data_IF_514501891131
#
_entry.id   IF_514501891131
#
_cell.length_a   1.000
_cell.length_b   1.000
_cell.length_c   1.000
_cell.angle_alpha   90.00
_cell.angle_beta   90.00
_cell.angle_gamma   90.00
#
_symmetry.space_group_name_H-M   'P 1'
#
loop_
_entity.id
_entity.type
_entity.pdbx_description
1 polymer ?
#
# COMPACT_ATOMS: atom_id res chain seq x y z
N UNK A 1 2.56 18.09 6.20
CA UNK A 1 3.52 17.26 6.68
C UNK A 1 2.33 16.51 5.67
N UNK A 2 3.22 15.66 5.10
CA UNK A 2 2.69 14.30 4.53
C UNK A 2 2.71 12.86 5.02
N UNK A 3 2.02 11.70 5.05
CA UNK A 3 2.02 10.67 5.27
C UNK A 3 2.81 9.86 4.61
N UNK A 4 3.68 8.74 5.52
CA UNK A 4 4.42 7.86 4.46
C UNK A 4 4.05 6.24 4.96
N UNK A 5 4.44 5.74 4.04
CA UNK A 5 3.42 4.68 4.18
C UNK A 5 4.49 3.34 4.06
N UNK A 6 4.45 2.52 4.59
CA UNK A 6 4.87 0.92 4.68
C UNK A 6 4.20 0.43 4.49
N UNK A 7 5.12 -1.06 4.09
CA UNK A 7 4.74 -2.56 4.03
C UNK A 7 5.14 -2.90 5.45
N UNK A 8 4.73 -3.72 6.38
CA UNK A 8 4.02 -3.81 7.75
C UNK A 8 3.72 -5.59 7.72
N UNK A 9 4.60 -6.36 8.77
CA UNK A 9 4.51 -7.80 8.73
C UNK A 9 4.28 -7.79 10.23
N UNK A 10 3.28 -9.05 10.83
CA UNK A 10 3.71 -9.76 12.56
C UNK A 10 4.26 -10.85 12.74
N UNK A 11 4.81 -11.55 13.18
CA UNK A 11 5.71 -10.26 13.97
C UNK A 11 6.39 -9.33 13.03
N UNK A 12 7.18 -8.46 14.06
CA UNK A 12 8.22 -7.36 13.15
C UNK A 12 9.46 -8.24 12.68
N UNK A 13 9.90 -8.56 11.05
CA UNK A 13 11.49 -8.87 11.27
C UNK A 13 12.38 -8.38 10.11
N UNK A 14 12.20 -7.11 9.76
CA UNK A 14 13.29 -5.78 9.06
C UNK A 14 14.01 -5.84 10.19
N UNK A 15 15.09 -6.34 9.59
CA UNK A 15 16.36 -6.38 10.40
C UNK A 15 17.76 -4.85 9.61
N UNK A 16 18.41 -4.63 9.85
CA UNK A 16 19.39 -3.50 9.76
C UNK A 16 19.93 -3.51 8.32
N UNK A 17 19.69 -4.53 7.81
CA UNK A 17 19.95 -4.68 6.01
C UNK A 17 18.83 -3.61 4.99
N UNK A 18 17.59 -4.11 5.63
CA UNK A 18 16.23 -3.69 5.34
C UNK A 18 16.21 -1.69 5.31
N UNK A 19 16.99 -1.29 6.20
CA UNK A 19 16.84 -0.14 6.44
C UNK A 19 17.89 0.58 5.50
N UNK A 20 19.11 -0.20 5.32
CA UNK A 20 20.34 0.43 4.63
C UNK A 20 20.21 0.21 2.97
N UNK A 21 19.03 -0.49 2.91
CA UNK A 21 18.74 -0.58 1.13
C UNK A 21 17.68 -0.44 0.96
N UNK A 22 16.46 1.11 1.90
CA UNK A 22 15.48 1.19 1.99
C UNK A 22 14.88 1.53 0.45
N UNK A 23 15.85 2.79 -0.29
CA UNK A 23 15.67 2.55 -1.29
C UNK A 23 14.94 1.84 -2.19
N UNK A 24 15.46 0.29 -2.26
CA UNK A 24 15.23 -1.00 -2.93
C UNK A 24 13.57 -1.46 -2.74
N UNK A 25 12.93 -1.00 -1.65
CA UNK A 25 11.68 -1.63 -0.65
C UNK A 25 10.65 -0.51 -0.47
N UNK A 26 10.80 0.78 -0.21
CA UNK A 26 10.48 1.97 -0.01
C UNK A 26 9.24 2.40 -0.80
N UNK A 27 7.58 2.63 -0.33
CA UNK A 27 7.29 2.73 -1.36
C UNK A 27 7.15 4.72 -1.07
N UNK A 28 6.55 5.57 -2.32
CA UNK A 28 6.93 6.63 -2.09
C UNK A 28 5.39 7.16 -1.39
N UNK A 29 5.24 8.78 -1.22
CA UNK A 29 4.40 9.03 -0.63
C UNK A 29 3.20 9.59 -2.28
N UNK A 30 3.95 9.47 -3.46
CA UNK A 30 2.56 9.49 -4.61
C UNK A 30 1.51 8.07 -4.45
N UNK A 31 2.67 6.88 -4.11
CA UNK A 31 2.24 5.73 -3.50
C UNK A 31 0.95 5.63 -2.59
N UNK A 32 1.51 6.48 -1.76
CA UNK A 32 0.60 6.45 -0.05
C UNK A 32 -0.68 7.33 -0.57
N UNK A 33 -0.66 8.65 -1.38
CA UNK A 33 -1.70 9.43 -1.86
C UNK A 33 -2.62 8.79 -2.80
N UNK A 34 -2.31 7.61 -3.61
CA UNK A 34 -2.97 6.70 -4.45
C UNK A 34 -3.45 5.62 -4.19
N UNK A 35 -3.15 5.29 -3.34
CA UNK A 35 -4.16 4.31 -1.73
C UNK A 35 -5.20 4.74 -1.30
N UNK A 36 -5.20 5.92 -0.96
CA UNK A 36 -5.91 6.76 0.32
C UNK A 36 -6.55 7.52 0.08
N UNK A 37 -6.30 7.93 -1.21
CA UNK A 37 -7.68 8.98 -1.72
C UNK A 37 -8.59 8.41 -2.16
N UNK A 38 -9.79 8.09 -1.29
CA UNK A 38 -11.07 7.75 -2.05
C UNK A 38 -11.95 9.02 -1.55
N UNK A 39 -12.69 9.30 -2.87
CA UNK A 39 -13.66 10.53 -2.89
C UNK A 39 -14.72 9.31 -2.70
N UNK A 40 -15.84 9.76 -1.93
CA UNK A 40 -17.05 9.22 -2.20
C UNK A 40 -17.94 9.38 -3.43
N UNK A 41 -18.70 8.38 -4.09
CA UNK A 41 -19.03 8.65 -5.34
C UNK A 41 -18.38 9.04 -6.79
N UNK A 42 -17.17 9.38 -6.30
CA UNK A 42 -16.02 9.21 -7.15
C UNK A 42 -15.03 7.75 -7.77
N UNK A 43 -15.23 7.75 -8.74
CA UNK A 43 -14.26 6.25 -9.06
C UNK A 43 -12.84 6.66 -8.89
N UNK A 44 -11.80 6.30 -8.25
CA UNK A 44 -10.40 6.45 -7.76
C UNK A 44 -9.54 6.56 -8.93
N UNK A 45 -8.42 7.08 -8.96
CA UNK A 45 -7.54 6.79 -10.51
C UNK A 45 -6.89 5.34 -9.68
N UNK A 46 -7.03 4.84 -8.41
CA UNK A 46 -6.53 3.26 -8.39
C UNK A 46 -7.54 2.30 -8.84
N UNK A 47 -8.87 2.94 -8.83
CA UNK A 47 -10.26 2.03 -9.26
C UNK A 47 -9.61 1.89 -11.02
N UNK A 48 -9.48 2.86 -11.61
CA UNK A 48 -9.51 3.04 -12.84
C UNK A 48 -7.80 2.19 -13.47
N UNK A 49 -7.17 2.21 -12.41
CA UNK A 49 -5.81 1.35 -12.81
C UNK A 49 -6.37 0.03 -12.91
N UNK A 50 -6.88 -0.37 -11.79
CA UNK A 50 -7.58 -1.96 -11.47
C UNK A 50 -8.75 -2.40 -12.73
N UNK A 51 -9.55 -1.39 -13.35
CA UNK A 51 -10.46 -1.42 -14.25
C UNK A 51 -9.48 -1.79 -15.62
N UNK A 52 -8.33 -0.94 -15.89
CA UNK A 52 -7.62 -0.91 -17.25
C UNK A 52 -6.60 -2.33 -17.36
N UNK A 53 -6.26 -2.44 -15.98
CA UNK A 53 -5.82 -4.05 -16.07
C UNK A 53 -6.47 -4.99 -15.65
N UNK A 54 -8.03 -5.19 -15.21
CA UNK A 54 -8.55 -6.21 -15.08
C UNK A 54 -8.31 -7.43 -13.85
N UNK A 55 -7.41 -5.99 -12.53
CA UNK A 55 -7.07 -6.47 -11.14
C UNK A 55 -7.60 -6.31 -10.10
N UNK A 56 -8.19 -7.38 -9.47
CA UNK A 56 -8.86 -6.93 -7.93
C UNK A 56 -7.96 -6.44 -7.44
N UNK A 57 -8.57 -4.89 -6.98
CA UNK A 57 -7.28 -4.33 -5.70
C UNK A 57 -8.08 -4.02 -4.25
N UNK A 58 -9.30 -4.78 -3.96
CA UNK A 58 -10.08 -5.14 -2.62
C UNK A 58 -8.50 -5.16 -1.66
N UNK A 59 -7.81 -6.28 -2.17
CA UNK A 59 -6.69 -6.75 -0.68
C UNK A 59 -5.62 -5.40 -0.33
N UNK A 60 -5.77 -4.44 -1.46
CA UNK A 60 -5.03 -3.22 -1.51
C UNK A 60 -5.62 -2.39 -0.19
N UNK A 61 -7.08 -2.00 -0.51
CA UNK A 61 -7.87 -1.51 0.34
C UNK A 61 -7.64 -2.16 1.59
N UNK A 62 -7.94 -3.40 1.64
CA UNK A 62 -8.23 -4.20 3.33
C UNK A 62 -6.88 -3.71 3.71
N UNK A 63 -5.73 -3.78 3.21
CA UNK A 63 -4.12 -3.77 3.87
C UNK A 63 -4.33 -1.63 4.77
N UNK A 64 -4.95 -1.31 3.98
CA UNK A 64 -4.87 0.53 4.88
C UNK A 64 -5.82 0.38 5.75
N UNK A 65 -6.85 -0.66 6.01
CA UNK A 65 -7.54 -0.97 7.32
C UNK A 65 -6.85 -1.34 8.85
N UNK A 66 -5.50 -1.86 8.32
CA UNK A 66 -4.93 -1.75 9.62
C UNK A 66 -4.83 -1.05 10.56
N UNK A 67 -5.25 -1.55 12.02
CA UNK A 67 -5.70 -0.55 13.11
C UNK A 67 -3.78 0.17 13.10
N UNK A 68 -3.39 1.24 13.88
CA UNK A 68 -2.22 1.24 14.15
C UNK A 68 -1.92 0.94 15.62
N UNK A 69 -0.44 0.58 15.58
CA UNK A 69 -0.24 0.15 16.70
C UNK A 69 -0.38 1.18 18.19
N UNK A 70 -0.95 0.73 18.50
CA UNK A 70 -0.93 1.73 20.21
C UNK A 70 -1.01 0.50 21.34
N UNK A 71 -0.91 1.28 22.54
CA UNK A 71 -1.14 0.80 23.80
C UNK A 71 -2.45 0.11 24.06
N UNK A 72 -2.90 -0.34 25.02
CA UNK A 72 -4.52 -0.76 25.06
C UNK A 72 -4.95 0.15 25.78
N UNK A 73 -4.93 1.07 26.72
CA UNK A 73 -5.72 2.41 26.96
C UNK A 73 -5.79 3.30 25.75
N UNK A 74 -4.74 3.36 24.96
CA UNK A 74 -5.33 4.18 23.27
C UNK A 74 -6.20 3.55 22.94
N UNK A 75 -6.42 2.33 22.36
CA UNK A 75 -7.39 1.42 22.01
C UNK A 75 -8.50 1.48 22.30
N UNK A 76 -9.06 1.90 23.36
CA UNK A 76 -9.94 1.34 24.32
C UNK A 76 -10.52 2.77 24.47
N UNK A 77 -9.53 3.86 24.04
CA UNK A 77 -9.66 5.85 24.24
C UNK A 77 -10.60 5.85 22.41
N UNK A 78 -10.02 4.99 21.46
CA UNK A 78 -10.32 5.26 20.07
C UNK A 78 -11.06 4.71 19.46
N UNK A 79 -11.09 3.50 19.81
CA UNK A 79 -12.08 2.88 19.47
C UNK A 79 -13.14 1.90 20.57
N UNK A 80 -13.42 2.42 21.26
CA UNK A 80 -14.31 1.97 22.70
C UNK A 80 -15.91 2.66 22.67
N UNK A 81 -16.37 1.37 23.02
CA UNK A 81 -18.35 1.76 22.31
C UNK A 81 -18.18 2.12 24.52
N UNK A 82 -19.78 3.03 24.95
CA UNK A 82 -19.69 3.17 26.23
C UNK A 82 -19.69 2.35 27.11
N UNK A 83 -20.06 0.77 26.71
CA UNK A 83 -19.99 -0.04 27.47
C UNK A 83 -19.08 -1.52 26.98
N UNK A 84 -18.42 -0.96 26.65
CA UNK A 84 -17.32 -2.01 26.19
C UNK A 84 -16.06 -1.95 26.72
N UNK A 85 -16.12 -3.30 27.59
CA UNK A 85 -14.92 -3.93 28.12
C UNK A 85 -13.26 -3.79 27.63
N UNK A 86 -12.60 -3.68 28.11
CA UNK A 86 -11.16 -3.59 27.54
C UNK A 86 -11.19 -4.82 26.86
N UNK A 87 -11.16 -6.34 27.01
CA UNK A 87 -10.93 -7.11 26.35
C UNK A 87 -11.79 -7.64 25.19
N UNK A 88 -13.10 -6.75 24.85
CA UNK A 88 -13.66 -6.61 24.14
C UNK A 88 -13.38 -6.02 22.98
N UNK A 89 -12.69 -4.95 23.40
CA UNK A 89 -12.42 -3.90 22.16
C UNK A 89 -10.91 -4.30 21.92
N UNK A 90 -10.23 -5.06 22.30
CA UNK A 90 -9.05 -5.93 21.87
C UNK A 90 -9.11 -6.92 20.97
N UNK A 91 -10.30 -7.88 21.61
CA UNK A 91 -10.58 -9.00 20.51
C UNK A 91 -11.24 -8.14 18.77
N UNK A 92 -11.86 -7.22 19.80
CA UNK A 92 -12.27 -6.49 17.96
C UNK A 92 -11.16 -6.05 16.99
N UNK A 93 -10.05 -5.18 17.71
CA UNK A 93 -8.87 -5.27 17.42
C UNK A 93 -7.79 -6.11 16.51
N UNK A 94 -7.83 -7.32 17.63
CA UNK A 94 -7.47 -7.98 16.75
C UNK A 94 -8.25 -8.86 15.81
N UNK A 95 -9.14 -9.02 15.63
CA UNK A 95 -10.04 -9.18 14.68
C UNK A 95 -9.60 -8.56 13.02
N UNK A 96 -9.72 -7.18 13.76
CA UNK A 96 -9.28 -5.97 12.51
C UNK A 96 -8.00 -6.40 11.88
N UNK A 97 -7.08 -6.47 13.35
CA UNK A 97 -5.87 -6.62 12.07
C UNK A 97 -5.77 -8.01 11.24
N UNK A 98 -6.61 -9.25 11.49
CA UNK A 98 -6.32 -10.46 10.57
C UNK A 98 -7.09 -10.29 10.10
N UNK A 99 -8.32 -9.50 9.82
CA UNK A 99 -8.97 -9.19 8.36
C UNK A 99 -8.46 -8.10 7.58
N UNK A 100 -7.22 -7.60 7.71
CA UNK A 100 -6.53 -6.19 7.11
C UNK A 100 -4.99 -6.54 6.22
N UNK A 101 -4.57 -8.16 6.75
CA UNK A 101 -3.73 -8.78 6.51
C UNK A 101 -3.97 -9.32 5.76
N UNK A 102 -2.96 -9.40 4.63
CA UNK A 102 -3.07 -9.89 2.96
C UNK A 102 -1.97 -10.89 2.95
N UNK A 103 -2.31 -12.36 2.53
CA UNK A 103 -1.32 -13.41 2.16
C UNK A 103 0.22 -12.45 0.95
N UNK A 104 1.21 -13.33 1.30
CA UNK A 104 2.13 -12.55 0.34
C UNK A 104 2.17 -12.92 -1.20
N UNK A 105 1.53 -14.18 -1.68
CA UNK A 105 0.53 -14.68 -2.73
C UNK A 105 -0.07 -13.75 -3.27
N UNK A 106 -0.78 -13.28 -2.67
CA UNK A 106 -2.44 -12.71 -2.79
C UNK A 106 -1.78 -11.35 -3.52
N UNK A 107 -0.97 -10.33 -3.04
CA UNK A 107 0.07 -9.41 -2.79
C UNK A 107 0.53 -9.36 -3.75
N UNK A 108 1.40 -10.40 -4.16
CA UNK A 108 2.49 -10.71 -5.46
C UNK A 108 1.68 -10.59 -6.37
N UNK A 109 0.75 -11.51 -6.62
CA UNK A 109 -0.39 -11.56 -8.24
C UNK A 109 -0.72 -10.44 -8.28
N UNK A 110 -1.08 -9.53 -7.13
CA UNK A 110 -2.07 -8.16 -7.68
C UNK A 110 -1.20 -7.50 -8.27
N UNK A 111 0.28 -7.46 -7.42
CA UNK A 111 0.97 -6.66 -7.93
C UNK A 111 1.28 -7.02 -9.41
N UNK A 112 1.63 -7.95 -9.49
CA UNK A 112 2.59 -8.43 -10.96
C UNK A 112 1.49 -8.12 -12.23
N UNK A 113 -0.04 -8.30 -11.75
CA UNK A 113 -0.60 -8.53 -12.41
C UNK A 113 -1.15 -6.70 -12.86
N UNK A 114 -1.25 -5.55 -12.08
CA UNK A 114 -1.15 -4.02 -12.24
C UNK A 114 0.10 -3.78 -12.88
N UNK A 115 1.50 -3.81 -12.67
CA UNK A 115 2.67 -3.90 -13.56
C UNK A 115 2.49 -4.68 -14.90
N UNK A 116 2.23 -5.23 -14.83
CA UNK A 116 2.22 -6.39 -16.27
C UNK A 116 0.89 -5.70 -17.27
N UNK A 117 0.04 -5.13 -16.60
CA UNK A 117 -1.17 -4.87 -17.56
C UNK A 117 -0.85 -3.13 -17.73
N UNK A 118 -0.30 -2.30 -17.12
CA UNK A 118 -0.03 -1.20 -17.37
C UNK A 118 1.62 -0.81 -17.89
N UNK A 119 2.13 -2.04 -17.99
CA UNK A 119 3.32 -1.67 -18.87
C UNK A 119 2.70 -2.28 -20.35
N UNK A 120 2.07 -3.30 -20.82
CA UNK A 120 1.49 -3.22 -21.92
C UNK A 120 0.39 -2.36 -22.58
N UNK A 121 -0.25 -0.84 -21.82
CA UNK A 121 -1.03 0.01 -22.16
C UNK A 121 -0.11 1.17 -21.44
N UNK A 122 1.15 1.69 -22.32
CA UNK A 122 2.11 2.57 -22.01
C UNK A 122 1.45 3.76 -22.01
N UNK A 123 -0.14 4.23 -22.93
CA UNK A 123 -0.64 5.44 -22.73
C UNK A 123 -1.60 5.26 -22.02
N UNK A 124 -1.69 4.29 -20.70
CA UNK A 124 -3.32 4.35 -19.81
C UNK A 124 -3.42 5.83 -19.33
N UNK A 125 -2.23 6.18 -18.66
CA UNK A 125 -2.01 7.66 -18.19
C UNK A 125 -3.34 8.41 -18.88
N UNK A 126 -3.27 8.66 -19.89
CA UNK A 126 -4.09 9.58 -20.74
C UNK A 126 -5.56 9.03 -20.73
N UNK A 127 -6.04 7.97 -20.50
CA UNK A 127 -6.88 7.27 -19.99
C UNK A 127 -7.47 7.80 -18.46
N UNK A 128 -6.92 7.83 -17.71
CA UNK A 128 -7.48 8.14 -16.65
C UNK A 128 -7.85 9.54 -16.38
N UNK A 129 -9.47 9.60 -15.83
CA UNK A 129 -9.93 10.50 -15.05
C UNK A 129 -9.31 10.94 -14.07
N UNK A 130 -8.10 11.92 -14.07
CA UNK A 130 -8.12 12.41 -12.84
C UNK A 130 -9.23 13.42 -12.29
N UNK A 131 -9.37 13.06 -10.96
CA UNK A 131 -10.43 13.45 -9.89
C UNK A 131 -9.77 14.62 -8.88
N UNK A 132 -8.38 14.27 -8.71
CA UNK A 132 -7.96 15.31 -8.00
C UNK A 132 -7.06 16.18 -8.17
N UNK A 133 -6.58 17.46 -7.02
CA UNK A 133 -6.31 18.29 -7.62
C UNK A 133 -5.26 18.80 -8.04
N UNK A 134 -4.06 17.50 -7.99
CA UNK A 134 -2.61 17.07 -8.12
C UNK A 134 -2.45 16.26 -9.74
N UNK A 135 -3.90 16.73 -10.37
CA UNK A 135 -3.39 16.15 -12.10
C UNK A 135 -2.14 16.03 -12.90
N UNK A 136 -1.79 17.16 -12.77
CA UNK A 136 -0.10 17.33 -13.09
C UNK A 136 0.63 16.29 -12.56
N UNK A 137 0.91 16.29 -11.17
CA UNK A 137 1.65 15.26 -10.40
C UNK A 137 1.52 14.00 -10.77
N UNK A 138 0.44 13.30 -10.77
CA UNK A 138 -0.40 11.73 -10.92
C UNK A 138 -0.15 11.62 -12.41
N UNK A 139 -0.17 12.27 -13.49
CA UNK A 139 0.28 11.94 -14.95
C UNK A 139 1.52 11.88 -15.25
N UNK A 140 2.52 12.75 -14.02
CA UNK A 140 3.95 12.28 -14.07
C UNK A 140 4.47 11.33 -13.76
N UNK A 141 3.53 10.42 -12.47
CA UNK A 141 4.06 9.69 -11.76
C UNK A 141 3.80 8.73 -12.41
N UNK A 142 2.33 8.40 -13.27
CA UNK A 142 2.59 7.04 -14.17
C UNK A 142 2.75 6.91 -15.58
N UNK A 143 3.55 7.76 -15.60
CA UNK A 143 4.30 7.89 -16.81
C UNK A 143 5.49 7.36 -16.98
N UNK A 144 6.21 6.52 -17.90
CA UNK A 144 7.30 5.25 -18.30
C UNK A 144 7.72 4.54 -17.40
N UNK A 145 6.39 4.19 -16.60
CA UNK A 145 6.21 2.81 -15.95
C UNK A 145 6.93 1.73 -16.12
N UNK A 146 7.53 1.21 -17.58
CA UNK A 146 8.65 0.46 -17.89
C UNK A 146 9.93 0.60 -17.29
N UNK A 147 10.61 2.04 -16.97
CA UNK A 147 11.51 2.30 -16.54
C UNK A 147 11.80 1.90 -15.59
N UNK A 148 13.07 0.65 -15.14
CA UNK A 148 13.45 0.60 -14.15
C UNK A 148 14.55 0.67 -13.55
N UNK A 149 15.09 2.27 -13.97
CA UNK A 149 15.80 2.77 -13.12
C UNK A 149 16.20 2.94 -11.63
N UNK A 150 16.57 2.28 -10.74
CA UNK A 150 16.16 2.14 -9.39
C UNK A 150 16.62 3.96 -9.38
N UNK A 151 16.03 4.95 -8.07
CA UNK A 151 15.89 6.07 -8.26
C UNK A 151 16.83 6.04 -6.67
N UNK A 152 18.05 7.09 -6.62
CA UNK A 152 18.40 6.54 -5.25
C UNK A 152 17.55 7.96 -4.41
N UNK A 153 16.14 8.45 -5.12
CA UNK A 153 15.93 9.05 -4.01
C UNK A 153 14.37 8.46 -4.27
N UNK A 154 13.19 8.15 -3.48
CA UNK A 154 12.06 7.30 -3.52
C UNK A 154 11.24 8.37 -3.19
N UNK A 155 11.19 9.44 -3.52
CA UNK A 155 10.26 10.71 -3.57
C UNK A 155 10.32 10.52 -4.83
N UNK A 156 10.60 10.33 -5.82
CA UNK A 156 10.99 10.50 -7.35
C UNK A 156 10.70 9.37 -7.64
N UNK A 157 10.02 8.36 -7.08
CA UNK A 157 9.37 7.02 -7.45
C UNK A 157 8.47 7.10 -8.76
N UNK A 158 8.31 6.49 -10.03
CA UNK A 158 6.99 6.37 -10.39
C UNK A 158 6.32 5.36 -9.83
N UNK A 159 4.77 4.97 -10.50
CA UNK A 159 4.24 3.62 -10.20
C UNK A 159 4.89 2.48 -10.68
N UNK A 160 5.57 2.76 -11.69
CA UNK A 160 6.55 1.27 -11.80
C UNK A 160 7.51 0.71 -11.05
N UNK A 161 8.35 2.05 -10.26
CA UNK A 161 9.17 1.81 -9.39
C UNK A 161 8.31 1.48 -8.22
N UNK A 162 7.27 2.24 -7.03
CA UNK A 162 6.84 1.60 -6.39
C UNK A 162 6.48 0.70 -6.54
N UNK A 163 5.63 -0.05 -7.24
CA UNK A 163 5.36 -1.24 -7.58
C UNK A 163 6.50 -2.55 -7.77
N UNK A 164 7.95 -2.62 -8.17
CA UNK A 164 8.51 -3.31 -8.24
C UNK A 164 9.69 -3.27 -6.57
N UNK A 165 9.50 -2.21 -5.72
CA UNK A 165 9.92 -1.86 -4.54
C UNK A 165 8.83 -2.77 -3.91
N UNK A 166 7.60 -2.38 -3.68
CA UNK A 166 6.80 -3.36 -3.07
C UNK A 166 6.99 -4.83 -3.28
N UNK A 167 7.29 -5.81 -4.52
CA UNK A 167 7.25 -6.84 -5.02
C UNK A 167 8.54 -7.12 -4.43
N UNK A 168 10.02 -5.91 -4.12
CA UNK A 168 11.16 -6.58 -3.49
C UNK A 168 10.85 -6.87 -1.62
N UNK A 169 10.05 -5.70 -1.38
CA UNK A 169 9.43 -6.19 0.19
C UNK A 169 8.82 -7.31 0.14
N UNK A 170 8.16 -7.89 -0.30
CA UNK A 170 7.39 -9.04 -0.53
C UNK A 170 8.19 -10.42 -0.90
N UNK A 171 9.28 -10.29 -1.09
CA UNK A 171 10.46 -11.13 -0.93
C UNK A 171 11.36 -10.87 -0.01
N UNK A 172 11.87 -9.83 0.53
CA UNK A 172 12.26 -9.86 1.90
C UNK A 172 11.89 -10.54 2.65
N UNK A 173 10.31 -10.24 2.74
CA UNK A 173 9.35 -10.76 4.23
C UNK A 173 9.00 -12.26 3.88
N UNK A 174 8.94 -12.68 2.59
CA UNK A 174 9.08 -14.27 2.08
C UNK A 174 10.41 -14.74 2.59
N UNK A 175 11.65 -14.05 2.65
CA UNK A 175 12.88 -15.05 2.70
C UNK A 175 13.00 -14.99 4.13
N UNK A 176 12.72 -13.97 4.99
CA UNK A 176 12.19 -13.50 6.65
C UNK A 176 11.16 -14.75 7.17
N UNK A 177 10.63 -15.46 6.17
CA UNK A 177 9.35 -16.45 7.12
C UNK A 177 7.96 -15.50 7.07
N UNK A 178 8.13 -14.23 6.83
CA UNK A 178 6.90 -13.71 6.85
C UNK A 178 5.80 -14.11 6.23
N UNK A 179 4.26 -14.50 6.49
CA UNK A 179 3.26 -14.57 5.71
C UNK A 179 2.48 -13.39 5.08
N UNK A 180 1.98 -12.91 6.14
CA UNK A 180 1.24 -11.73 5.70
C UNK A 180 1.81 -10.61 5.78
N UNK A 181 1.17 -9.25 5.21
CA UNK A 181 1.36 -8.14 5.06
C UNK A 181 0.24 -7.29 4.76
N UNK A 182 0.23 -5.75 5.67
CA UNK A 182 -0.32 -4.60 6.06
C UNK A 182 0.51 -3.59 5.36
N UNK A 183 -0.39 -2.26 5.50
CA UNK A 183 0.03 -1.24 5.29
C UNK A 183 0.03 -0.75 6.26
N UNK A 184 1.16 0.10 7.05
CA UNK A 184 1.66 0.99 8.38
C UNK A 184 2.07 2.50 7.84
N UNK A 185 0.75 3.36 8.37
CA UNK A 185 0.99 5.02 7.97
C UNK A 185 1.66 5.33 8.79
N UNK A 186 2.67 6.31 8.86
CA UNK A 186 4.11 6.85 9.39
C UNK A 186 3.37 8.70 9.38
#
# INVERSE_FOLDING_TARGET
MGVDIHVGVEPDIFEDDYIQFQNGYRLSRQFCWLITDFKEGQESELAQLAKITNTDISPLIKMCDYPPELPPDRYRFLYGKPNETEPEVMARVQQKKRASQQSLDTIELLVHKLLLGLTNQPDFYEKIRYVDQNKFWLKVYFRNIENDTTNQNFQDNNLGQDLRNFLNAIEYIRDKKGAFVYFKFL
#
